data_IF_707810224086
#
_entry.id   IF_707810224086
#
_cell.length_a   1.000
_cell.length_b   1.000
_cell.length_c   1.000
_cell.angle_alpha   90.00
_cell.angle_beta   90.00
_cell.angle_gamma   90.00
#
_symmetry.space_group_name_H-M   'P 1'
#
loop_
_entity.id
_entity.type
_entity.pdbx_description
1 polymer ?
#
# COMPACT_ATOMS: atom_id res chain seq x y z
N UNK A 1 18.06 31.29 -24.99
CA UNK A 1 19.09 30.71 -24.52
C UNK A 1 19.29 29.67 -23.25
N UNK A 2 18.86 28.65 -23.10
CA UNK A 2 19.06 27.28 -23.96
C UNK A 2 17.91 25.85 -24.06
N UNK A 3 17.16 26.33 -24.83
CA UNK A 3 16.39 25.26 -25.25
C UNK A 3 16.72 23.61 -25.68
N UNK A 4 17.65 23.30 -24.78
CA UNK A 4 17.85 21.73 -24.91
C UNK A 4 18.63 20.90 -24.57
N UNK A 5 17.96 20.83 -23.43
CA UNK A 5 17.95 19.49 -22.58
C UNK A 5 16.72 18.88 -22.17
N UNK A 6 15.92 18.42 -22.89
CA UNK A 6 15.11 17.33 -22.60
C UNK A 6 14.23 16.26 -23.93
N UNK A 7 15.30 15.32 -24.06
CA UNK A 7 15.13 14.42 -24.72
C UNK A 7 14.42 13.49 -24.18
N UNK A 8 13.83 13.60 -22.86
CA UNK A 8 12.88 12.20 -22.01
C UNK A 8 11.89 13.22 -21.56
N UNK A 9 11.89 14.23 -21.70
CA UNK A 9 10.14 14.38 -20.96
C UNK A 9 9.07 13.81 -21.37
N UNK A 10 9.29 12.62 -20.17
CA UNK A 10 7.79 11.50 -20.22
C UNK A 10 6.79 13.32 -19.99
N UNK A 11 5.72 13.17 -20.82
CA UNK A 11 4.43 13.99 -20.55
C UNK A 11 3.56 13.62 -19.19
N UNK A 12 3.36 14.44 -18.43
CA UNK A 12 2.39 14.42 -17.13
C UNK A 12 1.56 12.67 -17.01
N UNK A 13 0.92 12.84 -18.23
CA UNK A 13 -0.08 11.94 -18.66
C UNK A 13 0.23 10.78 -19.02
N UNK A 14 1.55 10.24 -19.69
CA UNK A 14 2.54 9.46 -20.00
C UNK A 14 3.01 8.98 -18.67
N UNK A 15 3.76 9.28 -18.12
CA UNK A 15 4.23 9.57 -16.49
C UNK A 15 2.81 8.76 -15.55
N UNK A 16 2.13 9.46 -15.44
CA UNK A 16 0.82 8.32 -14.72
C UNK A 16 0.66 7.61 -15.36
N UNK A 17 0.01 7.09 -16.55
CA UNK A 17 -0.02 5.96 -17.68
C UNK A 17 0.73 5.19 -17.05
N UNK A 18 2.42 5.39 -17.23
CA UNK A 18 3.20 4.34 -16.82
C UNK A 18 3.34 3.90 -15.58
N UNK A 19 3.27 4.55 -14.85
CA UNK A 19 3.22 3.86 -13.35
C UNK A 19 1.91 3.31 -13.31
N UNK A 20 0.45 3.49 -13.60
CA UNK A 20 -0.31 2.75 -13.44
C UNK A 20 0.09 1.55 -13.90
N UNK A 21 0.54 1.66 -15.30
CA UNK A 21 0.46 0.08 -15.96
C UNK A 21 1.86 -0.85 -15.08
N UNK A 22 2.92 -0.04 -14.66
CA UNK A 22 3.52 -1.08 -13.62
C UNK A 22 3.29 -1.92 -12.44
N UNK A 23 2.31 -0.71 -11.78
CA UNK A 23 1.16 -1.17 -11.05
C UNK A 23 0.33 -2.05 -11.13
N UNK A 24 -0.54 -2.20 -12.18
CA UNK A 24 -1.17 -3.28 -12.71
C UNK A 24 -0.45 -4.50 -13.01
N UNK A 25 0.74 -4.45 -13.67
CA UNK A 25 1.43 -5.00 -14.00
C UNK A 25 2.26 -6.47 -12.90
N UNK A 26 2.50 -5.42 -11.53
CA UNK A 26 2.74 -5.95 -10.47
C UNK A 26 1.67 -7.23 -9.81
N UNK A 27 0.40 -6.47 -10.06
CA UNK A 27 -1.07 -6.68 -9.14
C UNK A 27 -1.27 -8.39 -9.95
N UNK A 28 -1.71 -7.87 -11.43
CA UNK A 28 -1.70 -9.11 -12.20
C UNK A 28 -0.35 -10.18 -12.01
N UNK A 29 1.17 -10.01 -11.36
CA UNK A 29 1.86 -11.82 -11.18
C UNK A 29 1.39 -11.80 -10.03
N UNK A 30 0.84 -11.12 -8.97
CA UNK A 30 0.73 -11.11 -8.11
C UNK A 30 -0.30 -12.30 -7.69
N UNK A 31 -1.69 -12.09 -8.49
CA UNK A 31 -2.75 -13.08 -8.54
C UNK A 31 -2.53 -14.13 -8.50
N UNK A 32 -2.06 -15.08 -9.39
CA UNK A 32 -1.68 -16.51 -9.79
C UNK A 32 -1.18 -16.88 -8.40
N UNK A 33 0.42 -15.92 -7.49
CA UNK A 33 0.56 -16.32 -6.28
C UNK A 33 -0.46 -16.73 -5.45
N UNK A 34 -1.59 -15.67 -5.18
CA UNK A 34 -2.58 -15.52 -3.80
C UNK A 34 -3.54 -16.96 -4.39
N UNK A 35 -3.77 -16.47 -5.09
CA UNK A 35 -4.59 -17.97 -5.79
C UNK A 35 -4.01 -19.34 -5.39
N UNK A 36 -2.54 -19.68 -5.72
CA UNK A 36 -2.42 -21.02 -5.69
C UNK A 36 -2.35 -20.88 -4.03
N UNK A 37 -1.82 -20.18 -3.51
CA UNK A 37 -1.56 -19.96 -1.86
C UNK A 37 -3.10 -19.76 -1.13
N UNK A 38 -4.20 -19.68 -1.51
CA UNK A 38 -5.34 -19.17 -0.95
C UNK A 38 -6.08 -20.96 -1.55
N UNK A 39 -5.50 -21.77 -2.50
CA UNK A 39 -5.58 -23.45 -2.35
C UNK A 39 -4.96 -23.94 -1.07
N UNK A 40 -3.93 -23.78 -0.98
CA UNK A 40 -2.91 -24.70 -0.34
C UNK A 40 -3.48 -24.39 1.35
N UNK A 41 -4.41 -24.04 1.58
CA UNK A 41 -4.69 -23.62 3.12
C UNK A 41 -4.49 -24.44 4.05
N UNK A 42 -3.50 -24.41 4.59
CA UNK A 42 -2.54 -25.19 5.94
C UNK A 42 -2.99 -24.26 7.23
N UNK A 43 -3.21 -25.10 8.39
CA UNK A 43 -3.29 -24.36 9.77
C UNK A 43 -2.19 -23.56 10.75
N UNK A 44 -2.50 -22.25 10.84
CA UNK A 44 -1.35 -21.70 11.76
C UNK A 44 0.19 -21.03 10.55
N UNK A 45 -0.35 -19.76 9.71
CA UNK A 45 0.53 -18.80 8.93
C UNK A 45 0.86 -17.58 9.67
N UNK A 46 0.62 -17.03 10.77
CA UNK A 46 0.65 -15.68 11.18
C UNK A 46 1.96 -15.43 11.18
N UNK A 47 2.41 -16.11 12.35
CA UNK A 47 4.14 -15.78 12.37
C UNK A 47 4.99 -16.17 10.70
N UNK A 48 4.73 -16.82 10.28
CA UNK A 48 5.52 -16.62 8.95
C UNK A 48 4.59 -15.10 8.32
N UNK A 49 3.60 -15.06 7.91
CA UNK A 49 3.22 -13.90 7.74
C UNK A 49 3.77 -12.57 8.16
N UNK A 50 4.24 -12.44 9.37
CA UNK A 50 4.54 -11.16 10.05
C UNK A 50 6.14 -11.22 9.61
N UNK A 51 6.70 -12.72 9.58
CA UNK A 51 8.01 -12.32 9.34
C UNK A 51 8.24 -11.95 8.17
N UNK A 52 7.19 -12.34 7.05
CA UNK A 52 7.39 -12.09 5.59
C UNK A 52 7.50 -10.49 5.55
N UNK A 53 6.83 -9.80 6.22
CA UNK A 53 6.33 -8.37 6.34
C UNK A 53 7.60 -7.58 6.81
N UNK A 54 8.46 -8.30 7.97
CA UNK A 54 9.34 -7.45 8.41
C UNK A 54 10.61 -7.84 7.63
N UNK A 55 10.79 -8.78 7.24
CA UNK A 55 11.82 -8.85 6.68
C UNK A 55 11.61 -8.46 5.09
N UNK A 56 10.52 -7.98 4.57
CA UNK A 56 10.47 -7.21 3.58
C UNK A 56 10.71 -5.49 4.16
N UNK A 57 9.98 -4.77 4.99
CA UNK A 57 10.21 -3.79 5.43
C UNK A 57 11.92 -3.56 5.80
N UNK A 58 12.19 -4.53 6.63
CA UNK A 58 13.85 -4.32 6.93
C UNK A 58 14.79 -4.29 5.43
N UNK A 59 14.52 -4.90 4.27
CA UNK A 59 15.00 -5.18 2.77
C UNK A 59 15.11 -4.04 1.77
N UNK A 60 13.40 -3.25 2.14
CA UNK A 60 13.61 -2.24 2.03
C UNK A 60 13.92 -0.78 1.98
N UNK A 61 14.20 -0.61 3.61
CA UNK A 61 15.30 0.07 4.65
C UNK A 61 16.22 0.14 4.03
N UNK A 62 17.06 -1.14 3.65
CA UNK A 62 18.30 -1.30 3.47
C UNK A 62 18.07 -0.68 1.58
N UNK A 63 17.34 -0.96 0.99
CA UNK A 63 17.62 -0.70 -0.28
C UNK A 63 17.47 1.13 -0.40
N UNK A 64 16.91 1.41 0.53
CA UNK A 64 16.40 2.91 0.63
C UNK A 64 18.15 3.72 1.16
N UNK A 65 18.64 2.92 2.31
CA UNK A 65 19.76 3.83 2.81
C UNK A 65 21.00 3.67 2.02
N UNK A 66 20.87 2.20 1.11
CA UNK A 66 22.41 1.86 0.33
C UNK A 66 22.58 2.57 -0.94
N UNK A 67 22.99 3.58 -1.15
CA UNK A 67 23.18 4.07 -2.68
C UNK A 67 23.08 2.83 -4.02
N UNK A 68 23.87 1.87 -3.59
CA UNK A 68 24.53 0.98 -4.92
C UNK A 68 23.40 0.24 -4.95
N UNK A 69 22.55 -0.47 -3.93
CA UNK A 69 21.35 -1.14 -3.85
C UNK A 69 20.23 -0.37 -4.33
N UNK A 70 20.40 1.29 -4.18
CA UNK A 70 19.31 1.79 -4.97
C UNK A 70 19.62 2.29 -6.30
N UNK A 71 20.96 2.08 -7.40
CA UNK A 71 21.02 2.84 -8.24
C UNK A 71 21.71 1.89 -9.24
N UNK A 72 22.53 1.04 -8.60
CA UNK A 72 23.34 -0.14 -9.67
C UNK A 72 22.82 -0.97 -10.30
N UNK A 73 22.83 -1.36 -11.21
CA UNK A 73 22.25 -2.35 -11.71
C UNK A 73 23.65 -3.62 -11.94
N UNK A 74 23.42 -5.21 -11.39
CA UNK A 74 21.39 -5.61 -11.38
C UNK A 74 20.94 -5.50 -10.40
N UNK A 75 21.93 -4.81 -9.34
CA UNK A 75 21.39 -5.43 -7.74
C UNK A 75 19.88 -4.93 -7.38
N UNK A 76 19.87 -3.43 -8.04
CA UNK A 76 18.42 -2.64 -7.69
C UNK A 76 17.11 -3.91 -8.08
N UNK A 77 17.23 -4.41 -9.12
CA UNK A 77 16.31 -5.43 -9.18
C UNK A 77 16.35 -6.11 -8.69
N UNK A 78 17.26 -6.91 -8.40
CA UNK A 78 17.32 -8.53 -7.62
C UNK A 78 16.93 -7.86 -6.22
N UNK A 79 16.88 -6.87 -5.51
CA UNK A 79 16.67 -6.01 -4.05
C UNK A 79 15.31 -6.22 -4.00
N UNK A 80 14.80 -4.91 -5.32
CA UNK A 80 12.88 -4.72 -5.50
C UNK A 80 12.35 -6.41 -5.66
N UNK A 81 12.91 -6.86 -6.64
CA UNK A 81 12.21 -8.25 -6.87
C UNK A 81 12.21 -8.96 -5.74
N UNK A 82 12.95 -9.24 -4.85
CA UNK A 82 13.04 -10.22 -3.17
C UNK A 82 12.19 -9.50 -2.26
N UNK A 83 12.15 -7.76 -2.34
CA UNK A 83 11.37 -6.80 -1.62
C UNK A 83 9.64 -7.32 -2.20
N UNK A 84 9.73 -7.19 -3.12
CA UNK A 84 8.13 -7.69 -4.21
C UNK A 84 7.88 -9.20 -3.50
N UNK A 85 8.28 -10.41 -3.95
CA UNK A 85 7.78 -11.60 -3.58
C UNK A 85 7.70 -11.86 -1.85
N UNK A 86 8.84 -11.18 -0.90
CA UNK A 86 8.09 -11.37 0.29
C UNK A 86 6.74 -10.82 0.68
N UNK A 87 6.62 -9.42 0.15
CA UNK A 87 5.65 -8.65 0.66
C UNK A 87 4.44 -9.69 -0.26
N UNK A 88 4.53 -10.10 -1.55
CA UNK A 88 3.41 -10.24 -1.97
C UNK A 88 2.81 -12.02 -1.14
N UNK A 89 3.93 -12.79 -1.21
CA UNK A 89 4.20 -13.87 -0.06
C UNK A 89 3.36 -13.68 0.74
N UNK A 90 3.64 -12.84 1.67
CA UNK A 90 3.18 -12.42 3.13
C UNK A 90 1.89 -12.40 2.51
N UNK A 91 1.08 -11.25 1.78
CA UNK A 91 0.46 -10.91 1.78
C UNK A 91 -0.59 -12.42 1.78
N UNK A 92 -0.01 -13.00 0.76
CA UNK A 92 -0.80 -14.11 -0.23
C UNK A 92 -0.98 -15.00 1.28
N UNK A 93 -0.39 -15.47 2.03
CA UNK A 93 0.02 -15.69 3.16
C UNK A 93 -1.12 -15.65 4.33
N UNK A 94 -1.89 -13.90 4.35
CA UNK A 94 -2.68 -13.62 5.37
C UNK A 94 -3.74 -13.70 4.40
N UNK A 95 -4.00 -13.85 2.74
CA UNK A 95 -5.27 -14.32 1.82
C UNK A 95 -5.60 -15.45 2.77
N UNK A 96 -4.93 -16.18 2.75
CA UNK A 96 -5.27 -17.95 3.11
C UNK A 96 -6.34 -18.48 4.16
N UNK A 97 -6.98 -17.20 5.18
CA UNK A 97 -7.78 -17.66 5.90
C UNK A 97 -9.26 -16.85 5.52
N UNK A 98 -9.49 -16.75 4.13
CA UNK A 98 -10.69 -16.39 3.66
C UNK A 98 -11.12 -17.06 2.39
N UNK A 99 -12.60 -16.70 2.30
CA UNK A 99 -12.71 -17.57 1.30
C UNK A 99 -12.46 -16.53 -0.27
N UNK A 100 -12.16 -17.50 -1.18
CA UNK A 100 -11.99 -16.70 -2.51
C UNK A 100 -12.92 -15.42 -2.84
N UNK A 101 -14.08 -15.49 -2.53
CA UNK A 101 -14.85 -14.68 -3.22
C UNK A 101 -14.38 -13.01 -2.78
N UNK A 102 -13.98 -13.49 -0.94
CA UNK A 102 -14.18 -12.07 -0.25
C UNK A 102 -12.89 -11.73 -0.67
N UNK A 103 -11.86 -12.49 -0.91
CA UNK A 103 -10.42 -11.91 -1.61
C UNK A 103 -10.41 -11.51 -3.01
N UNK A 104 -11.31 -11.84 -3.98
CA UNK A 104 -11.63 -10.95 -4.81
C UNK A 104 -12.21 -9.48 -4.72
N UNK A 105 -12.86 -9.39 -3.84
CA UNK A 105 -13.90 -8.13 -3.26
C UNK A 105 -12.89 -7.19 -2.96
N UNK A 106 -12.09 -8.10 -1.79
CA UNK A 106 -11.11 -7.49 -1.00
C UNK A 106 -9.79 -6.38 -2.30
N UNK A 107 -9.48 -7.26 -3.23
CA UNK A 107 -9.02 -6.85 -4.10
C UNK A 107 -9.37 -5.79 -4.87
N UNK A 108 -10.39 -6.09 -5.31
CA UNK A 108 -11.15 -5.26 -6.27
C UNK A 108 -11.26 -3.66 -5.52
N UNK A 109 -11.61 -4.21 -4.69
CA UNK A 109 -11.59 -2.61 -3.34
C UNK A 109 -10.99 -1.72 -3.22
N UNK A 110 -9.56 -2.35 -2.77
CA UNK A 110 -8.29 -1.35 -3.05
C UNK A 110 -7.69 -1.23 -3.86
N UNK A 111 -8.17 -1.58 -5.41
CA UNK A 111 -7.62 -1.12 -6.61
C UNK A 111 -8.44 0.02 -6.88
N UNK A 112 -9.77 0.25 -6.49
CA UNK A 112 -10.62 1.15 -6.68
C UNK A 112 -9.97 2.32 -6.18
N UNK A 113 -9.87 2.05 -4.57
CA UNK A 113 -9.13 3.38 -3.51
C UNK A 113 -7.68 3.59 -4.34
N UNK A 114 -6.80 2.63 -4.56
CA UNK A 114 -5.65 3.53 -5.27
C UNK A 114 -6.02 4.12 -6.83
N UNK A 115 -6.45 3.67 -7.69
CA UNK A 115 -7.25 4.65 -8.71
C UNK A 115 -8.23 5.68 -8.38
N UNK A 116 -8.74 5.81 -7.33
CA UNK A 116 -9.12 7.41 -7.13
C UNK A 116 -8.11 7.82 -6.28
N UNK A 117 -7.11 7.60 -5.92
CA UNK A 117 -6.03 8.22 -5.48
C UNK A 117 -5.03 9.17 -6.47
N UNK A 118 -4.97 8.35 -7.88
CA UNK A 118 -4.22 8.57 -9.11
C UNK A 118 -5.14 9.65 -9.89
N UNK A 119 -6.51 9.54 -10.13
CA UNK A 119 -7.42 10.55 -10.43
C UNK A 119 -7.17 11.99 -9.54
N UNK A 120 -7.01 11.43 -8.33
CA UNK A 120 -6.92 13.01 -7.41
C UNK A 120 -5.73 13.69 -7.60
N UNK A 121 -4.82 12.62 -7.55
CA UNK A 121 -3.20 13.67 -7.72
C UNK A 121 -2.97 13.80 -9.46
N UNK A 122 -3.80 13.60 -10.33
CA UNK A 122 -3.98 14.03 -11.89
C UNK A 122 -4.80 15.47 -11.84
N UNK A 123 -6.08 16.04 -10.41
CA UNK A 123 -6.16 16.67 -10.64
C UNK A 123 -5.56 17.90 -9.71
N UNK A 124 -5.07 17.51 -9.04
CA UNK A 124 -4.19 18.10 -8.31
C UNK A 124 -3.01 18.73 -8.75
N UNK A 125 -2.53 17.87 -10.12
CA UNK A 125 -1.59 18.20 -10.50
C UNK A 125 -2.13 19.24 -11.77
N UNK A 126 -3.02 19.43 -12.49
CA UNK A 126 -3.71 19.99 -13.49
C UNK A 126 -4.19 21.35 -12.84
N UNK A 127 -4.59 21.63 -11.73
CA UNK A 127 -4.84 22.68 -10.61
C UNK A 127 -3.83 23.65 -10.27
N UNK A 128 -2.59 23.44 -10.83
CA UNK A 128 -1.10 24.20 -10.03
C UNK A 128 -1.12 24.36 -8.71
N UNK A 129 -2.44 24.38 -7.94
CA UNK A 129 -2.20 24.14 -6.76
C UNK A 129 -1.19 23.09 -5.97
N UNK A 130 -0.21 23.44 -6.07
CA UNK A 130 0.81 22.41 -5.20
C UNK A 130 1.14 22.29 -3.68
N UNK A 131 0.27 22.03 -3.21
CA UNK A 131 0.64 22.14 -1.96
C UNK A 131 1.75 21.45 -1.98
N UNK A 132 2.93 22.00 -0.73
CA UNK A 132 4.07 21.47 -0.56
C UNK A 132 4.11 20.00 -0.55
N UNK A 133 4.88 19.14 -1.12
CA UNK A 133 4.25 17.77 -1.21
C UNK A 133 5.62 17.29 0.28
N UNK A 134 6.57 17.89 0.56
CA UNK A 134 7.06 17.42 1.76
C UNK A 134 6.41 17.86 2.64
N UNK A 135 5.72 18.74 2.54
CA UNK A 135 4.89 19.05 4.50
C UNK A 135 3.84 17.68 4.53
N UNK A 136 3.16 17.83 3.12
CA UNK A 136 2.09 17.03 2.74
C UNK A 136 2.74 15.30 3.39
N UNK A 137 4.07 14.88 3.46
CA UNK A 137 4.69 13.81 3.69
C UNK A 137 4.64 13.98 5.47
N UNK A 138 5.77 14.85 5.54
CA UNK A 138 5.41 15.30 7.20
C UNK A 138 4.07 14.66 8.13
N UNK A 139 3.25 15.50 7.27
CA UNK A 139 1.74 15.49 8.43
C UNK A 139 1.52 13.88 8.35
N UNK A 140 1.77 13.18 6.70
CA UNK A 140 1.48 11.87 7.08
C UNK A 140 1.87 10.62 7.81
N UNK A 141 2.95 11.19 8.28
CA UNK A 141 4.45 10.36 9.38
C UNK A 141 3.66 10.50 10.29
N UNK A 142 3.45 11.50 10.43
CA UNK A 142 3.02 12.41 12.48
C UNK A 142 1.53 11.50 12.51
N UNK A 143 0.39 11.06 11.59
CA UNK A 143 -0.44 10.62 11.17
C UNK A 143 0.18 8.83 11.52
N UNK A 144 0.58 8.55 10.95
CA UNK A 144 0.94 7.17 11.54
C UNK A 144 1.51 6.68 12.59
N UNK A 145 2.46 7.76 13.44
CA UNK A 145 2.62 7.92 14.56
C UNK A 145 1.60 7.92 15.42
N UNK A 146 0.75 8.79 15.58
CA UNK A 146 -0.44 8.53 16.32
C UNK A 146 -1.29 7.32 15.98
N UNK A 147 -1.46 6.88 14.91
CA UNK A 147 -1.62 5.53 14.87
C UNK A 147 -1.55 4.40 15.97
N UNK A 148 0.00 4.32 16.03
CA UNK A 148 0.51 4.04 17.04
C UNK A 148 0.41 3.72 18.13
N UNK A 149 -0.35 5.25 18.83
CA UNK A 149 -0.25 5.59 20.18
C UNK A 149 -1.44 5.11 20.14
N UNK A 150 -2.57 5.31 19.42
CA UNK A 150 -3.77 5.04 19.60
C UNK A 150 -4.29 3.74 19.93
N UNK A 151 -3.16 3.29 19.15
CA UNK A 151 -3.25 1.34 19.17
C UNK A 151 -2.67 1.03 20.64
N UNK A 152 -1.87 1.53 21.51
CA UNK A 152 -1.31 1.47 22.15
C UNK A 152 -2.12 1.62 23.31
N UNK A 153 -2.89 2.69 23.17
CA UNK A 153 -4.00 3.12 24.50
C UNK A 153 -5.56 2.48 24.11
N UNK A 154 -5.63 1.55 23.08
CA UNK A 154 -6.56 0.99 22.95
C UNK A 154 -6.30 -0.52 23.66
N UNK A 155 -4.65 -1.38 23.33
CA UNK A 155 -4.93 -1.89 24.22
C UNK A 155 -4.48 -2.06 25.67
N UNK A 156 -4.50 -0.88 26.67
CA UNK A 156 -4.78 -0.54 27.65
C UNK A 156 -6.29 -0.26 28.06
N UNK A 157 -6.73 0.76 27.10
CA UNK A 157 -8.31 1.19 27.41
C UNK A 157 -9.53 0.23 27.30
N UNK A 158 -9.01 -0.93 26.27
CA UNK A 158 -10.07 -1.82 25.35
C UNK A 158 -11.15 -1.11 24.51
N UNK A 159 -11.09 0.67 24.53
CA UNK A 159 -12.05 1.09 23.50
C UNK A 159 -12.12 0.42 22.52
N UNK A 160 -13.53 0.17 21.71
CA UNK A 160 -13.73 0.14 19.85
C UNK A 160 -13.84 1.07 18.99
N UNK A 161 -14.08 2.59 20.10
CA UNK A 161 -14.25 3.85 18.94
C UNK A 161 -12.94 4.07 18.54
N UNK A 162 -12.08 3.78 19.49
CA UNK A 162 -10.41 3.79 19.19
C UNK A 162 -9.75 3.64 18.57
N UNK A 163 -10.09 1.61 18.11
CA UNK A 163 -9.22 1.38 17.07
C UNK A 163 -9.83 1.63 15.66
N UNK A 164 -10.99 2.10 15.62
CA UNK A 164 -11.67 2.23 14.44
C UNK A 164 -10.97 3.43 14.00
N UNK A 165 -10.84 4.62 14.76
CA UNK A 165 -9.92 5.85 14.45
C UNK A 165 -8.69 5.35 14.13
N UNK A 166 -8.49 5.00 14.73
CA UNK A 166 -7.08 4.11 14.77
C UNK A 166 -6.60 3.61 13.18
N UNK A 167 -7.66 3.20 12.71
CA UNK A 167 -7.48 2.27 11.20
C UNK A 167 -8.28 3.61 10.63
N UNK A 168 -8.77 4.40 10.53
CA UNK A 168 -9.75 5.20 9.95
C UNK A 168 -8.08 6.65 9.35
N UNK A 169 -7.55 6.49 10.54
CA UNK A 169 -6.13 7.59 10.51
C UNK A 169 -5.38 6.99 10.01
N UNK A 170 -5.29 5.46 9.79
CA UNK A 170 -4.32 4.91 9.02
C UNK A 170 -4.44 4.53 7.68
N UNK A 171 -5.37 4.31 7.16
CA UNK A 171 -5.74 4.14 5.56
C UNK A 171 -6.00 5.78 5.11
N UNK A 172 -6.12 7.47 5.91
CA UNK A 172 -5.83 8.20 5.98
C UNK A 172 -4.33 8.82 5.33
N UNK A 173 -3.49 8.22 6.64
CA UNK A 173 -1.95 8.49 6.11
C UNK A 173 -1.75 7.87 4.95
N UNK A 174 -2.25 6.76 4.62
CA UNK A 174 -0.93 5.83 3.51
C UNK A 174 -1.57 6.79 2.42
N UNK A 175 -3.41 7.05 2.14
CA UNK A 175 -3.67 8.38 1.29
C UNK A 175 -2.58 8.99 1.09
N UNK A 176 -2.66 9.56 1.96
CA UNK A 176 -1.71 11.09 1.74
C UNK A 176 -0.04 10.73 1.26
N UNK A 177 0.46 9.78 2.15
CA UNK A 177 2.02 9.44 1.70
C UNK A 177 1.66 9.10 0.10
N UNK A 178 1.03 8.12 -0.37
CA UNK A 178 0.68 8.36 -1.87
C UNK A 178 0.80 9.21 -2.83
N UNK A 179 -0.38 10.42 -2.29
CA UNK A 179 -0.33 11.65 -2.85
C UNK A 179 0.65 12.42 -2.37
N UNK A 180 1.61 12.43 -1.72
CA UNK A 180 2.61 12.76 -1.33
C UNK A 180 3.86 12.43 -2.41
N UNK A 181 3.77 11.03 -2.37
CA UNK A 181 4.89 10.23 -3.37
C UNK A 181 4.88 10.68 -5.24
N UNK A 182 3.70 10.69 -5.21
CA UNK A 182 3.54 10.96 -6.75
C UNK A 182 4.14 12.45 -7.40
N UNK A 183 3.42 13.46 -6.26
CA UNK A 183 3.65 14.72 -6.13
C UNK A 183 5.23 15.36 -6.47
N UNK A 184 6.02 14.41 -5.30
CA UNK A 184 7.41 14.31 -4.81
C UNK A 184 7.73 14.15 -6.26
N UNK A 185 7.96 13.00 -6.55
CA UNK A 185 8.21 12.56 -8.58
C UNK A 185 8.09 13.53 -9.45
N UNK A 186 7.17 14.25 -9.44
CA UNK A 186 6.64 15.11 -10.39
C UNK A 186 7.07 16.47 -10.12
N UNK A 187 7.51 16.70 -9.37
CA UNK A 187 8.47 18.14 -8.73
C UNK A 187 9.91 18.01 -9.01
N UNK A 188 10.01 17.00 -8.61
CA UNK A 188 11.52 16.25 -9.46
C UNK A 188 11.77 15.97 -11.33
N UNK A 189 11.02 15.91 -11.52
CA UNK A 189 10.49 15.59 -13.27
C UNK A 189 11.97 15.71 -14.08
N UNK A 190 12.92 17.42 -13.79
CA UNK A 190 13.78 17.36 -14.43
C UNK A 190 14.90 16.15 -14.14
N UNK A 191 15.12 15.40 -13.17
CA UNK A 191 16.02 14.32 -13.10
C UNK A 191 15.30 12.62 -13.36
N UNK A 192 14.16 12.58 -14.04
CA UNK A 192 13.15 11.49 -13.89
C UNK A 192 14.13 10.48 -14.69
N UNK A 193 14.61 10.08 -14.60
CA UNK A 193 15.35 8.07 -15.54
C UNK A 193 14.15 7.50 -15.28
N UNK A 194 14.12 6.40 -16.43
CA UNK A 194 13.59 5.51 -16.47
C UNK A 194 13.64 4.41 -15.24
N UNK A 195 14.63 4.38 -14.74
CA UNK A 195 14.54 3.43 -13.47
C UNK A 195 13.76 3.94 -12.64
N UNK A 196 13.99 5.43 -12.27
CA UNK A 196 12.85 5.62 -11.04
C UNK A 196 11.26 5.24 -11.16
N UNK A 197 10.42 5.05 -12.45
CA UNK A 197 9.49 5.02 -12.42
C UNK A 197 8.86 3.59 -11.69
N UNK A 198 10.47 2.52 -12.25
CA UNK A 198 9.91 1.53 -11.47
C UNK A 198 9.72 1.55 -9.58
N UNK A 199 10.42 2.42 -9.34
CA UNK A 199 10.39 2.22 -8.16
C UNK A 199 9.84 3.12 -7.38
N UNK A 200 9.39 3.81 -8.02
CA UNK A 200 7.45 4.35 -7.81
C UNK A 200 6.53 3.58 -7.67
N UNK A 201 6.71 2.79 -9.11
CA UNK A 201 5.60 1.86 -9.16
C UNK A 201 5.57 0.66 -7.79
N UNK A 202 6.48 0.67 -7.74
CA UNK A 202 7.16 -0.49 -6.21
C UNK A 202 6.47 0.15 -4.86
N UNK A 203 6.71 1.15 -5.03
CA UNK A 203 6.29 1.61 -3.42
C UNK A 203 4.66 2.19 -3.68
N UNK A 204 4.69 1.80 -4.54
CA UNK A 204 2.83 2.43 -4.86
C UNK A 204 2.11 0.50 -4.35
N UNK A 205 2.74 0.03 -5.22
CA UNK A 205 2.07 -1.80 -4.97
C UNK A 205 2.66 -1.58 -3.60
N UNK A 206 3.46 -1.27 -2.64
CA UNK A 206 3.48 -1.12 -1.28
C UNK A 206 2.56 -0.68 -0.51
N UNK A 207 2.17 0.62 -1.00
CA UNK A 207 0.70 1.33 -0.19
C UNK A 207 -0.28 0.98 -1.17
N UNK A 208 -0.17 -0.48 -1.97
CA UNK A 208 -1.61 -1.05 -2.45
C UNK A 208 -1.85 -1.94 -1.40
N UNK A 209 -0.76 -3.19 -0.83
CA UNK A 209 -0.33 -3.98 -0.10
C UNK A 209 -0.89 -3.50 1.52
N UNK A 210 -0.64 -1.83 1.97
CA UNK A 210 -1.00 -1.94 3.28
C UNK A 210 -2.78 -1.25 3.27
N UNK A 211 -3.16 -0.77 1.83
CA UNK A 211 -4.68 -0.66 1.74
C UNK A 211 -5.33 -1.65 2.13
N UNK A 212 -5.05 -2.86 1.10
CA UNK A 212 -5.06 -3.99 1.02
C UNK A 212 -5.30 -4.80 3.06
N UNK A 213 -4.11 -4.88 3.94
CA UNK A 213 -4.26 -4.93 4.75
C UNK A 213 -5.38 -4.51 5.87
N UNK A 214 -5.78 -3.01 5.34
CA UNK A 214 -6.72 -1.45 6.35
C UNK A 214 -7.62 -2.94 5.65
N UNK A 215 -7.99 -2.81 4.36
CA UNK A 215 -9.32 -2.99 4.51
C UNK A 215 -9.88 -4.51 5.03
N UNK A 216 -8.62 -5.55 4.66
CA UNK A 216 -9.16 -7.10 5.50
C UNK A 216 -9.44 -6.79 7.39
N UNK A 217 -8.77 -5.79 7.80
CA UNK A 217 -9.21 -5.65 9.24
C UNK A 217 -10.33 -4.79 9.42
N UNK A 218 -10.55 -4.12 8.39
CA UNK A 218 -11.76 -3.67 8.60
C UNK A 218 -13.23 -4.46 8.46
N UNK A 219 -13.35 -5.13 7.28
CA UNK A 219 -13.73 -6.61 6.86
C UNK A 219 -14.09 -7.53 8.50
N UNK A 220 -12.90 -8.33 8.70
CA UNK A 220 -12.74 -9.69 9.49
C UNK A 220 -13.76 -8.81 11.09
N UNK A 221 -13.42 -7.06 11.22
CA UNK A 221 -14.14 -6.74 12.35
C UNK A 221 -15.63 -6.50 11.77
N UNK A 222 -16.10 -5.75 10.56
CA UNK A 222 -17.45 -5.81 10.39
C UNK A 222 -18.21 -7.36 10.32
N UNK A 223 -17.34 -8.40 9.95
CA UNK A 223 -18.28 -9.79 9.83
C UNK A 223 -18.13 -10.51 11.42
N UNK A 224 -17.21 -10.25 12.16
CA UNK A 224 -17.63 -10.21 13.86
C UNK A 224 -18.52 -9.57 14.60
N UNK A 225 -18.59 -8.29 14.47
CA UNK A 225 -19.94 -7.19 14.48
C UNK A 225 -21.18 -8.11 14.09
N UNK A 226 -21.46 -8.77 12.60
CA UNK A 226 -22.75 -9.13 12.17
C UNK A 226 -23.38 -10.56 13.18
N UNK A 227 -21.98 -11.57 13.58
CA UNK A 227 -22.10 -12.39 14.24
C UNK A 227 -21.87 -12.50 15.50
N UNK A 228 -22.00 -11.60 16.33
CA UNK A 228 -22.23 -10.53 17.56
C UNK A 228 -23.52 -10.58 17.42
N UNK A 229 -24.13 -9.70 17.11
CA UNK A 229 -25.38 -9.54 16.97
C UNK A 229 -26.82 -10.50 16.21
N UNK A 230 -26.48 -11.08 15.42
CA UNK A 230 -27.07 -12.15 15.32
C UNK A 230 -27.02 -13.72 16.53
N UNK A 231 -26.05 -13.62 17.17
CA UNK A 231 -25.84 -14.28 18.39
C UNK A 231 -26.72 -13.79 19.53
N UNK A 232 -27.02 -12.54 19.42
CA UNK A 232 -27.61 -11.67 20.36
C UNK A 232 -29.11 -11.75 20.28
N UNK A 233 -29.34 -11.60 18.77
CA UNK A 233 -31.04 -11.94 18.38
C UNK A 233 -31.85 -13.15 18.55
N UNK A 234 -30.95 -14.42 18.29
CA UNK A 234 -31.58 -15.55 18.79
C UNK A 234 -31.52 -16.30 20.48
N UNK A 235 -30.53 -14.93 21.12
CA UNK A 235 -31.13 -15.38 22.54
C UNK A 235 -31.64 -14.34 23.40
N UNK A 236 -32.79 -13.63 22.45
CA UNK A 236 -33.61 -13.16 22.91
C UNK A 236 -34.86 -13.54 22.52
N UNK A 237 -35.07 -14.83 21.40
CA UNK A 237 -35.90 -15.36 21.08
C UNK A 237 -36.36 -16.85 21.59
N UNK A 238 -35.82 -16.97 23.15
CA UNK A 238 -35.97 -18.22 23.79
C UNK A 238 -37.39 -18.04 25.17
#
# INVERSE_FOLDING_TARGET
MSTERCQFCVSLRSFVKNTLYVDAYLIVLALPQWMVLSMLASKEHILYTLGCFVASFLLLSIIQKSHTLKYRWPWRWLAMGCCYELLTIGLGTFLMNISFQHIMTLVSASMMICNLVYVICFFVINAFQLPNPYKLAGLAIVGLLQVFVLLAVSTLYYSRWLLDLALLLFVLSILIIMVSVVLISYNNHGILIRDDALMMGFLIYVNYVLIMFACFICYQRFDSYLNSRRSSSNAGKK
#
